data_IF_024619937236
#
_entry.id   IF_024619937236
#
_cell.length_a   1.000
_cell.length_b   1.000
_cell.length_c   1.000
_cell.angle_alpha   90.00
_cell.angle_beta   90.00
_cell.angle_gamma   90.00
#
_symmetry.space_group_name_H-M   'P 1'
#
loop_
_entity.id
_entity.type
_entity.pdbx_description
1 polymer ?
#
# COMPACT_ATOMS: atom_id res chain seq x y z
N UNK A 1 -24.35 -60.48 57.18
CA UNK A 1 -23.44 -59.07 57.41
C UNK A 1 -23.16 -58.65 55.43
N UNK A 2 -23.39 -56.71 56.19
CA UNK A 2 -24.18 -56.25 54.98
C UNK A 2 -23.45 -55.60 53.89
N UNK A 3 -23.11 -54.45 53.21
CA UNK A 3 -25.29 -54.09 52.85
C UNK A 3 -24.84 -53.41 50.85
N UNK A 4 -26.14 -52.99 50.69
CA UNK A 4 -26.88 -52.13 49.51
C UNK A 4 -25.61 -51.35 49.28
N UNK A 5 -26.11 -51.07 47.52
CA UNK A 5 -25.53 -49.83 46.85
C UNK A 5 -26.28 -48.42 47.22
N UNK A 6 -25.05 -47.58 47.43
CA UNK A 6 -26.08 -46.38 47.81
C UNK A 6 -26.01 -45.16 46.55
N UNK A 7 -26.43 -44.12 45.99
CA UNK A 7 -26.86 -43.79 45.78
C UNK A 7 -25.74 -42.66 45.10
N UNK A 8 -24.79 -42.06 44.07
CA UNK A 8 -25.43 -40.33 43.67
C UNK A 8 -25.22 -40.31 42.33
N UNK A 9 -26.30 -39.88 41.94
CA UNK A 9 -26.57 -38.71 40.69
C UNK A 9 -26.63 -37.34 40.89
N UNK A 10 -26.19 -36.42 40.89
CA UNK A 10 -26.07 -35.00 41.28
C UNK A 10 -27.41 -34.55 40.25
N UNK A 11 -28.85 -33.80 40.66
CA UNK A 11 -29.41 -33.03 40.05
C UNK A 11 -28.67 -31.87 39.68
N UNK A 12 -28.71 -31.40 38.29
CA UNK A 12 -29.07 -30.57 37.78
C UNK A 12 -29.99 -29.93 38.17
N UNK A 13 -30.14 -28.34 38.79
CA UNK A 13 -31.21 -27.57 39.14
C UNK A 13 -31.25 -26.74 37.58
N UNK A 14 -32.44 -26.80 36.80
CA UNK A 14 -33.20 -26.31 36.12
C UNK A 14 -33.72 -25.22 36.38
N UNK A 15 -33.44 -23.50 36.19
CA UNK A 15 -33.32 -22.23 36.77
C UNK A 15 -34.50 -22.28 35.30
N UNK A 16 -35.40 -22.01 35.37
CA UNK A 16 -36.20 -20.70 33.74
C UNK A 16 -35.83 -19.75 34.07
N UNK A 17 -35.17 -19.50 32.76
CA UNK A 17 -34.52 -17.97 32.27
C UNK A 17 -35.34 -17.05 31.69
N UNK A 18 -36.25 -16.55 32.72
CA UNK A 18 -37.35 -15.39 32.50
C UNK A 18 -36.77 -14.24 31.43
N UNK A 19 -37.50 -14.29 30.44
CA UNK A 19 -37.05 -13.14 29.01
C UNK A 19 -37.81 -12.48 29.70
N UNK A 20 -37.32 -10.77 29.42
CA UNK A 20 -37.59 -9.54 29.91
C UNK A 20 -38.83 -9.17 28.27
N UNK A 21 -39.64 -9.37 28.65
CA UNK A 21 -41.05 -8.33 27.59
C UNK A 21 -40.25 -7.13 27.00
N UNK A 22 -40.12 -6.84 26.00
CA UNK A 22 -39.85 -5.00 25.37
C UNK A 22 -41.18 -4.74 25.87
N UNK A 23 -40.85 -2.82 26.09
CA UNK A 23 -41.90 -1.93 26.37
C UNK A 23 -42.31 -1.36 25.17
N UNK A 24 -43.83 -1.16 24.72
CA UNK A 24 -44.18 -0.34 24.11
C UNK A 24 -44.52 1.03 24.59
N UNK A 25 -44.06 2.07 23.70
CA UNK A 25 -44.07 3.49 24.25
C UNK A 25 -44.72 3.94 23.05
N UNK A 26 -46.10 4.25 22.71
CA UNK A 26 -46.98 5.56 22.36
C UNK A 26 -46.36 6.73 22.13
N UNK A 27 -46.77 7.33 21.02
CA UNK A 27 -45.99 8.70 21.00
C UNK A 27 -46.38 10.04 21.61
N UNK A 28 -45.74 10.48 22.47
CA UNK A 28 -46.05 11.69 23.38
C UNK A 28 -45.29 12.92 22.15
N UNK A 29 -46.91 13.56 22.07
CA UNK A 29 -46.26 15.00 21.22
C UNK A 29 -45.60 15.91 22.48
N UNK A 30 -44.68 16.86 22.12
CA UNK A 30 -44.33 17.96 23.16
C UNK A 30 -43.57 19.13 21.67
N UNK A 31 -44.23 19.88 21.43
CA UNK A 31 -43.37 21.02 21.24
C UNK A 31 -41.95 21.68 20.46
N UNK A 32 -42.17 21.82 19.03
CA UNK A 32 -41.23 22.73 18.88
C UNK A 32 -40.54 23.68 19.15
N UNK A 33 -39.35 23.71 19.77
CA UNK A 33 -38.55 24.95 19.92
C UNK A 33 -37.10 25.00 18.78
N UNK A 34 -38.03 26.07 18.17
CA UNK A 34 -36.94 26.35 17.28
C UNK A 34 -35.90 27.57 17.68
N UNK A 35 -34.53 26.74 17.50
CA UNK A 35 -33.05 27.30 18.04
C UNK A 35 -32.92 27.72 16.00
N UNK A 36 -32.92 28.63 16.32
CA UNK A 36 -32.25 29.29 14.92
C UNK A 36 -30.96 29.00 14.86
N UNK A 37 -29.75 28.56 14.43
CA UNK A 37 -28.74 28.08 14.03
C UNK A 37 -28.56 28.95 12.60
N UNK A 38 -27.45 29.27 12.24
CA UNK A 38 -26.96 30.21 11.19
C UNK A 38 -26.65 29.01 10.01
N UNK A 39 -27.05 29.25 8.83
CA UNK A 39 -26.94 28.56 7.56
C UNK A 39 -25.43 28.26 7.05
N UNK A 40 -25.21 26.97 6.75
CA UNK A 40 -23.53 26.81 6.49
C UNK A 40 -23.48 27.49 5.03
N UNK A 41 -22.85 28.59 5.23
CA UNK A 41 -22.02 29.39 3.99
C UNK A 41 -21.43 28.04 2.73
N UNK A 42 -21.75 27.98 1.52
CA UNK A 42 -20.81 27.55 0.65
C UNK A 42 -19.50 27.77 0.50
N UNK A 43 -18.54 27.03 1.30
CA UNK A 43 -17.75 27.38 1.09
C UNK A 43 -16.83 26.89 -0.22
N UNK A 44 -16.95 27.88 -1.24
CA UNK A 44 -15.87 27.97 -2.79
C UNK A 44 -14.78 28.33 -2.84
N UNK A 45 -14.10 27.55 -2.66
CA UNK A 45 -12.69 27.40 -2.48
C UNK A 45 -11.95 27.82 -4.33
N UNK A 46 -11.99 29.61 -4.47
CA UNK A 46 -11.50 30.37 -5.43
C UNK A 46 -9.96 30.46 -5.31
N UNK A 47 -9.53 30.12 -5.59
CA UNK A 47 -7.62 30.15 -5.34
C UNK A 47 -7.39 31.00 -6.97
N UNK A 48 -7.53 31.91 -7.19
CA UNK A 48 -7.59 33.11 -7.66
C UNK A 48 -6.37 33.98 -6.90
N UNK A 49 -4.95 33.93 -6.93
CA UNK A 49 -4.19 34.96 -6.80
C UNK A 49 -3.86 35.60 -8.23
N UNK A 50 -4.31 36.97 -8.51
CA UNK A 50 -4.47 37.48 -9.74
C UNK A 50 -2.46 38.40 -8.77
N UNK A 51 -1.81 38.45 -9.88
CA UNK A 51 -0.73 38.92 -10.43
C UNK A 51 -0.86 39.70 -11.58
N UNK A 52 0.33 40.60 -11.91
CA UNK A 52 -0.38 42.08 -12.67
C UNK A 52 -0.40 40.96 -14.24
N UNK A 53 -0.92 41.32 -14.87
CA UNK A 53 -1.00 40.95 -16.36
C UNK A 53 0.38 41.09 -17.36
N UNK A 54 1.08 40.17 -17.56
CA UNK A 54 2.10 40.48 -18.99
C UNK A 54 0.96 39.77 -20.12
N UNK A 55 1.73 40.49 -20.72
CA UNK A 55 1.26 40.66 -22.66
C UNK A 55 1.41 39.40 -23.20
N UNK A 56 0.33 39.45 -23.93
CA UNK A 56 0.18 37.95 -25.03
C UNK A 56 1.49 37.50 -25.64
N UNK A 57 2.28 36.51 -25.90
CA UNK A 57 2.97 36.39 -26.41
C UNK A 57 2.20 35.41 -27.93
N UNK A 58 2.47 35.45 -29.20
CA UNK A 58 1.87 34.95 -30.09
C UNK A 58 1.74 33.44 -30.46
N UNK A 59 0.46 33.28 -30.72
CA UNK A 59 0.11 31.60 -30.72
C UNK A 59 0.95 30.65 -31.41
N UNK A 60 1.97 29.95 -30.88
CA UNK A 60 2.48 28.36 -31.92
C UNK A 60 1.09 27.77 -32.11
N UNK A 61 1.24 27.41 -33.20
CA UNK A 61 0.17 26.62 -33.71
C UNK A 61 0.24 25.30 -32.80
N UNK A 62 -0.83 24.27 -33.10
CA UNK A 62 -0.82 23.13 -32.56
C UNK A 62 -0.16 22.19 -32.72
N UNK A 63 1.03 21.72 -32.79
CA UNK A 63 1.92 20.58 -33.40
C UNK A 63 0.93 19.48 -33.16
N UNK A 64 0.62 19.02 -33.51
CA UNK A 64 0.20 17.53 -33.67
C UNK A 64 0.60 16.76 -32.48
N UNK A 65 0.65 16.34 -31.32
CA UNK A 65 1.32 15.98 -30.15
C UNK A 65 0.64 14.06 -30.68
N UNK A 66 0.86 13.43 -31.65
CA UNK A 66 0.73 12.09 -31.28
C UNK A 66 0.97 11.36 -30.34
N UNK A 67 0.19 11.17 -29.37
CA UNK A 67 -0.04 10.12 -28.49
C UNK A 67 0.95 8.90 -28.88
N UNK A 68 2.49 9.08 -29.13
CA UNK A 68 2.81 7.44 -29.24
C UNK A 68 2.26 6.72 -28.21
N UNK A 69 1.60 5.51 -28.73
CA UNK A 69 1.31 4.01 -28.11
C UNK A 69 2.28 3.66 -27.85
N UNK A 70 3.13 3.24 -26.88
CA UNK A 70 3.94 2.27 -26.55
C UNK A 70 4.27 1.20 -26.92
N UNK A 71 5.31 0.78 -27.65
CA UNK A 71 5.63 -1.16 -28.08
C UNK A 71 4.85 -1.84 -27.19
N UNK A 72 4.41 -3.06 -27.24
CA UNK A 72 4.23 -3.87 -26.71
C UNK A 72 5.75 -4.52 -25.37
N UNK A 73 6.80 -4.28 -25.93
CA UNK A 73 7.85 -4.69 -25.48
C UNK A 73 8.52 -3.67 -24.33
N UNK A 74 7.98 -2.28 -24.31
CA UNK A 74 7.98 -1.32 -23.63
C UNK A 74 7.17 -1.53 -22.47
N UNK A 75 5.30 -1.93 -22.51
CA UNK A 75 4.91 -1.74 -21.76
C UNK A 75 4.76 -3.78 -20.80
N UNK A 76 5.47 -4.22 -21.36
CA UNK A 76 5.90 -5.35 -20.34
C UNK A 76 7.48 -4.46 -19.33
N UNK A 77 8.39 -4.35 -20.32
CA UNK A 77 9.49 -3.75 -19.18
C UNK A 77 8.83 -3.10 -17.80
N UNK A 78 7.97 -2.42 -18.41
CA UNK A 78 7.02 -1.18 -17.42
C UNK A 78 6.41 -2.41 -16.52
N UNK A 79 5.81 -3.02 -16.50
CA UNK A 79 5.45 -4.32 -15.74
C UNK A 79 6.40 -4.88 -14.98
N UNK A 80 7.06 -5.34 -15.69
CA UNK A 80 8.27 -6.03 -15.30
C UNK A 80 8.82 -5.03 -13.62
N UNK A 81 9.31 -3.64 -14.09
CA UNK A 81 9.75 -2.80 -13.80
C UNK A 81 8.75 -2.51 -11.92
N UNK A 82 7.46 -2.76 -12.31
CA UNK A 82 6.38 -2.21 -11.39
C UNK A 82 6.17 -3.24 -10.55
N UNK A 83 6.63 -4.65 -10.91
CA UNK A 83 6.72 -5.34 -9.82
C UNK A 83 8.20 -6.00 -9.10
N UNK A 84 9.30 -5.95 -9.66
CA UNK A 84 10.26 -5.72 -9.38
C UNK A 84 10.82 -4.98 -7.93
N UNK A 85 10.14 -3.29 -8.19
CA UNK A 85 9.65 -2.38 -7.20
C UNK A 85 9.09 -2.79 -6.15
N UNK A 86 8.12 -3.75 -6.26
CA UNK A 86 7.33 -4.09 -5.11
C UNK A 86 8.13 -5.48 -4.37
N UNK A 87 8.75 -5.96 -4.88
CA UNK A 87 9.62 -6.71 -4.56
C UNK A 87 10.96 -6.50 -3.70
N UNK A 88 11.31 -5.19 -4.29
CA UNK A 88 12.21 -4.75 -3.70
C UNK A 88 11.90 -4.18 -2.47
N UNK A 89 11.09 -3.47 -2.32
CA UNK A 89 10.27 -2.91 -1.24
C UNK A 89 10.07 -3.58 -0.07
N UNK A 90 9.51 -5.15 -0.55
CA UNK A 90 9.37 -5.90 0.35
C UNK A 90 10.88 -6.87 1.01
N UNK A 91 11.77 -6.89 0.26
CA UNK A 91 13.10 -7.34 0.56
C UNK A 91 13.77 -6.52 1.49
N UNK A 92 13.59 -5.31 1.37
CA UNK A 92 14.01 -4.10 1.87
C UNK A 92 13.56 -3.99 3.25
N UNK A 93 12.40 -4.28 3.65
CA UNK A 93 12.10 -4.54 5.18
C UNK A 93 11.92 -5.56 5.62
N UNK A 94 11.77 -7.27 5.11
CA UNK A 94 13.19 -8.47 5.76
C UNK A 94 14.51 -7.86 6.05
N UNK A 95 15.17 -7.56 5.02
CA UNK A 95 16.46 -7.20 4.93
C UNK A 95 16.83 -6.41 6.43
N UNK A 96 15.76 -4.97 7.19
CA UNK A 96 15.98 -4.79 8.07
C UNK A 96 15.61 -5.85 9.18
N UNK A 97 14.73 -6.70 9.00
CA UNK A 97 13.73 -7.58 9.98
C UNK A 97 15.41 -8.55 10.46
N UNK A 98 15.93 -8.74 9.01
CA UNK A 98 16.62 -9.85 9.22
C UNK A 98 18.11 -9.29 10.26
N UNK A 99 18.53 -8.25 9.70
CA UNK A 99 19.90 -7.55 10.21
C UNK A 99 19.63 -6.46 11.70
N UNK A 100 18.60 -6.40 11.76
CA UNK A 100 18.93 -5.32 12.75
C UNK A 100 17.97 -5.49 13.72
N UNK A 101 16.62 -6.36 14.01
CA UNK A 101 15.98 -6.30 14.63
C UNK A 101 16.21 -7.65 15.68
N UNK A 102 16.28 -7.69 16.44
CA UNK A 102 16.74 -8.73 17.41
C UNK A 102 15.72 -9.62 18.33
N UNK A 103 14.40 -8.58 18.15
CA UNK A 103 13.63 -9.03 19.60
C UNK A 103 12.39 -8.76 19.56
N UNK A 104 11.05 -9.46 19.77
CA UNK A 104 9.86 -8.50 20.23
C UNK A 104 9.77 -7.38 20.75
N UNK A 105 10.65 -7.25 21.31
CA UNK A 105 10.90 -5.63 22.36
C UNK A 105 10.99 -4.58 21.19
N UNK A 106 11.95 -4.58 20.13
CA UNK A 106 12.21 -3.41 18.73
C UNK A 106 10.72 -3.09 18.25
N UNK A 107 9.96 -4.26 17.98
CA UNK A 107 8.55 -4.45 17.30
C UNK A 107 8.16 -3.37 18.00
N UNK A 108 7.71 -4.18 19.62
CA UNK A 108 6.41 -3.45 20.10
C UNK A 108 6.87 -1.36 20.58
N UNK A 109 8.07 -1.36 20.52
CA UNK A 109 8.87 -0.65 21.38
C UNK A 109 7.49 1.28 20.49
N UNK A 110 6.83 1.49 21.47
CA UNK A 110 5.51 2.59 21.10
C UNK A 110 6.94 3.81 20.89
N UNK A 111 6.71 4.48 19.84
CA UNK A 111 7.54 5.29 18.92
C UNK A 111 6.93 7.19 20.17
N UNK A 112 8.33 7.85 20.17
CA UNK A 112 8.25 9.52 20.86
C UNK A 112 7.93 10.35 19.74
N UNK A 113 8.39 9.92 18.73
CA UNK A 113 8.31 10.97 17.81
C UNK A 113 7.32 10.53 16.98
N UNK A 114 6.64 9.12 16.45
CA UNK A 114 5.25 9.31 16.24
C UNK A 114 4.31 8.16 17.21
N UNK A 115 3.37 9.27 17.87
CA UNK A 115 2.82 8.70 18.89
C UNK A 115 1.20 7.80 18.41
N UNK A 116 1.35 6.45 18.93
CA UNK A 116 0.80 5.67 18.64
C UNK A 116 1.23 4.60 17.45
N UNK A 117 2.66 4.98 17.08
CA UNK A 117 3.32 4.07 16.15
C UNK A 117 4.29 3.31 16.92
N UNK A 118 4.79 1.86 15.86
CA UNK A 118 5.89 1.21 16.62
C UNK A 118 6.11 0.42 14.78
N UNK A 119 7.59 0.21 15.33
CA UNK A 119 8.16 -0.89 13.99
C UNK A 119 6.91 -1.63 13.61
N UNK A 120 6.87 -2.83 14.71
CA UNK A 120 5.73 -4.07 14.01
C UNK A 120 4.30 -3.26 13.93
N UNK A 121 3.68 -2.10 13.85
CA UNK A 121 2.55 -1.64 13.67
C UNK A 121 2.61 -1.09 12.38
N UNK A 122 3.59 -0.37 11.66
CA UNK A 122 3.93 0.39 10.19
C UNK A 122 4.13 -1.56 9.49
N UNK A 123 5.13 -2.15 9.92
CA UNK A 123 5.03 -3.35 9.00
C UNK A 123 4.21 -4.26 9.08
N UNK A 124 3.40 -4.77 10.23
CA UNK A 124 1.82 -5.36 9.80
C UNK A 124 1.06 -4.91 8.83
N UNK A 125 1.17 -3.66 8.58
CA UNK A 125 -0.03 -2.40 7.87
C UNK A 125 0.10 -2.91 6.66
N UNK A 126 1.44 -2.48 5.94
CA UNK A 126 2.24 -3.18 5.00
C UNK A 126 1.78 -4.34 4.72
N UNK A 127 1.61 -5.53 5.73
CA UNK A 127 2.15 -6.84 5.34
C UNK A 127 0.29 -7.00 4.92
N UNK A 128 -0.39 -6.25 5.39
CA UNK A 128 -2.23 -6.70 5.56
C UNK A 128 -2.59 -5.84 4.33
N UNK A 129 -1.91 -4.95 3.90
CA UNK A 129 -2.33 -4.35 2.94
C UNK A 129 -1.74 -5.11 1.38
N UNK A 130 -0.53 -5.88 1.27
CA UNK A 130 -0.10 -7.00 0.61
C UNK A 130 -0.93 -8.05 0.24
N UNK A 131 -1.23 -8.42 1.60
CA UNK A 131 -2.00 -9.75 2.03
C UNK A 131 -3.12 -9.75 1.24
N UNK A 132 -4.08 -8.50 1.18
CA UNK A 132 -5.24 -8.23 0.59
C UNK A 132 -5.28 -8.26 -1.09
N UNK A 133 -4.24 -7.39 -0.85
CA UNK A 133 -4.07 -7.60 -2.70
C UNK A 133 -3.88 -8.81 -3.59
N UNK A 134 -2.54 -9.90 -3.04
CA UNK A 134 -2.45 -11.12 -3.51
C UNK A 134 -3.32 -11.70 -3.01
N UNK A 135 -3.97 -11.97 -1.96
CA UNK A 135 -5.12 -12.71 -1.46
C UNK A 135 -6.37 -13.62 -2.86
N UNK A 136 -6.74 -12.44 -3.94
CA UNK A 136 -7.61 -12.84 -4.88
C UNK A 136 -6.74 -13.23 -6.35
N UNK A 137 -5.67 -13.50 -5.84
CA UNK A 137 -4.49 -13.68 -6.90
C UNK A 137 -3.71 -15.28 -7.12
N UNK A 138 -3.88 -15.67 -6.08
CA UNK A 138 -3.64 -16.73 -5.49
C UNK A 138 -4.58 -17.82 -6.67
N UNK A 139 -4.07 -19.13 -6.67
CA UNK A 139 -5.02 -20.22 -7.48
C UNK A 139 -6.10 -20.32 -7.11
N UNK A 140 -7.34 -20.08 -7.35
CA UNK A 140 -8.34 -20.80 -7.05
C UNK A 140 -9.16 -21.70 -7.29
N UNK A 141 -10.00 -22.71 -6.46
CA UNK A 141 -10.77 -23.52 -7.32
C UNK A 141 -11.11 -23.20 -8.84
N UNK A 142 -10.93 -25.06 -9.86
CA UNK A 142 -11.54 -24.45 -10.89
C UNK A 142 -12.53 -23.81 -11.59
N UNK A 143 -13.67 -23.69 -10.01
CA UNK A 143 -14.76 -22.59 -11.05
C UNK A 143 -14.55 -21.31 -9.96
N UNK A 144 -14.06 -20.40 -11.43
CA UNK A 144 -13.92 -19.13 -10.65
C UNK A 144 -15.45 -18.23 -10.31
N UNK A 145 -15.72 -17.29 -9.15
CA UNK A 145 -17.05 -16.93 -8.63
C UNK A 145 -17.46 -16.16 -9.79
N UNK A 146 -18.51 -15.83 -10.25
CA UNK A 146 -18.99 -15.21 -10.78
C UNK A 146 -18.73 -13.58 -10.69
N UNK A 147 -17.83 -12.88 -11.70
CA UNK A 147 -17.92 -11.12 -11.70
C UNK A 147 -16.38 -10.83 -11.82
N UNK A 148 -16.01 -9.70 -12.04
CA UNK A 148 -14.72 -9.18 -11.80
C UNK A 148 -13.88 -9.85 -10.21
N UNK A 149 -13.23 -9.50 -10.62
CA UNK A 149 -11.64 -10.02 -9.25
C UNK A 149 -12.02 -9.17 -8.20
N UNK A 150 -12.25 -9.08 -6.94
CA UNK A 150 -12.10 -7.99 -5.53
C UNK A 150 -10.84 -8.35 -5.23
N UNK A 151 -10.71 -7.34 -4.95
CA UNK A 151 -9.79 -6.53 -4.01
C UNK A 151 -10.32 -5.92 -3.03
N UNK A 152 -10.53 -6.31 -1.61
CA UNK A 152 -10.78 -6.25 -0.47
C UNK A 152 -9.99 -6.04 0.76
N UNK A 153 -9.43 -4.84 0.81
CA UNK A 153 -8.35 -4.40 1.90
C UNK A 153 -8.97 -4.31 3.19
N UNK A 154 -10.05 -4.37 3.51
CA UNK A 154 -10.79 -4.82 4.95
C UNK A 154 -11.14 -6.36 4.97
N UNK A 155 -10.53 -7.50 4.21
CA UNK A 155 -11.20 -8.83 4.38
C UNK A 155 -9.91 -9.62 5.49
N UNK A 156 -9.83 -8.55 6.42
CA UNK A 156 -8.48 -9.06 6.94
C UNK A 156 -8.97 -10.12 8.44
N UNK A 157 -8.40 -11.25 8.23
CA UNK A 157 -8.28 -12.03 9.57
C UNK A 157 -8.14 -11.48 10.90
N UNK A 158 -8.96 -11.64 11.69
CA UNK A 158 -8.19 -11.11 13.16
C UNK A 158 -7.66 -11.57 13.98
N UNK A 159 -7.88 -13.23 13.67
CA UNK A 159 -6.80 -13.90 14.81
C UNK A 159 -5.27 -13.71 14.62
N UNK A 160 -4.77 -13.11 13.12
CA UNK A 160 -3.25 -13.61 12.79
C UNK A 160 -3.02 -11.52 12.89
N UNK A 161 -3.89 -10.70 12.84
CA UNK A 161 -3.39 -9.50 13.11
C UNK A 161 -2.34 -8.52 14.09
N UNK A 162 -2.87 -9.65 15.77
CA UNK A 162 -1.92 -8.99 17.03
C UNK A 162 -0.56 -9.81 17.10
N UNK A 163 -0.75 -11.05 16.38
CA UNK A 163 1.16 -11.49 16.64
C UNK A 163 2.04 -11.06 15.55
N UNK A 164 1.55 -10.52 13.90
CA UNK A 164 2.25 -10.08 13.47
C UNK A 164 3.02 -8.09 13.80
N UNK A 165 2.44 -7.92 14.40
CA UNK A 165 2.90 -6.48 14.90
C UNK A 165 3.60 -6.93 16.06
N UNK A 166 3.84 -7.62 17.17
CA UNK A 166 4.37 -7.94 17.72
C UNK A 166 5.63 -9.02 18.07
N UNK A 167 5.13 -9.88 17.24
CA UNK A 167 6.44 -11.36 17.59
C UNK A 167 7.05 -11.25 15.94
N UNK A 168 8.65 -11.29 16.38
CA UNK A 168 9.15 -10.65 15.34
C UNK A 168 9.34 -12.40 14.24
N UNK A 169 9.52 -13.82 14.91
CA UNK A 169 9.43 -14.24 14.10
C UNK A 169 8.28 -14.68 13.12
N UNK A 170 6.23 -14.29 13.64
CA UNK A 170 5.60 -14.21 12.62
C UNK A 170 5.80 -13.12 11.59
N UNK A 171 6.25 -11.86 12.51
CA UNK A 171 6.22 -10.61 11.13
C UNK A 171 7.12 -10.86 10.72
N UNK A 172 8.38 -11.92 10.75
CA UNK A 172 8.94 -12.44 9.45
C UNK A 172 8.47 -13.34 8.42
N UNK A 173 7.89 -14.27 8.87
CA UNK A 173 7.66 -15.19 7.79
C UNK A 173 6.07 -14.53 7.23
N UNK A 174 5.53 -13.56 8.09
CA UNK A 174 4.40 -13.07 6.95
C UNK A 174 5.03 -12.34 6.02
N UNK A 175 6.29 -11.46 5.86
CA UNK A 175 7.02 -10.59 5.21
C UNK A 175 7.42 -11.64 3.91
N UNK A 176 7.81 -12.68 4.25
CA UNK A 176 8.77 -13.77 3.37
C UNK A 176 7.53 -14.13 2.56
N UNK A 177 5.82 -14.53 3.23
CA UNK A 177 5.46 -14.53 2.43
C UNK A 177 4.47 -14.05 1.52
N UNK A 178 4.56 -12.75 1.82
CA UNK A 178 4.39 -11.56 0.52
C UNK A 178 5.30 -11.90 -0.47
N UNK A 179 6.63 -11.53 -0.05
CA UNK A 179 7.76 -11.45 -1.02
C UNK A 179 7.55 -12.66 -1.87
N UNK A 180 7.08 -14.08 -1.54
CA UNK A 180 7.46 -15.43 -2.22
C UNK A 180 6.31 -15.33 -3.04
N UNK A 181 5.03 -14.73 -2.52
CA UNK A 181 3.63 -14.80 -3.51
C UNK A 181 3.89 -14.06 -4.61
N UNK A 182 4.21 -12.54 -4.46
CA UNK A 182 4.34 -11.66 -5.35
C UNK A 182 5.49 -12.17 -6.62
N UNK A 183 6.49 -12.90 -6.13
CA UNK A 183 7.59 -13.86 -7.50
C UNK A 183 6.47 -15.13 -7.35
N UNK A 184 6.01 -15.62 -7.00
CA UNK A 184 5.39 -16.42 -7.74
C UNK A 184 3.95 -16.27 -8.43
N UNK A 185 2.99 -15.41 -7.94
CA UNK A 185 1.90 -14.49 -8.78
C UNK A 185 2.84 -13.67 -10.54
N UNK A 186 4.06 -13.21 -10.43
CA UNK A 186 4.90 -12.46 -11.33
C UNK A 186 5.08 -13.72 -12.73
N UNK A 187 5.58 -15.02 -12.22
CA UNK A 187 6.17 -15.96 -12.75
C UNK A 187 5.00 -16.52 -13.14
N UNK A 188 3.83 -16.74 -12.72
CA UNK A 188 2.59 -17.65 -13.49
C UNK A 188 2.10 -16.91 -14.65
N UNK A 189 2.03 -15.36 -14.20
CA UNK A 189 1.43 -14.00 -15.23
C UNK A 189 2.50 -13.95 -16.31
N UNK A 190 3.48 -14.04 -15.87
CA UNK A 190 4.78 -13.85 -16.99
C UNK A 190 4.19 -15.72 -18.39
N UNK A 191 4.35 -16.69 -17.83
CA UNK A 191 4.24 -17.57 -18.79
C UNK A 191 3.17 -17.90 -18.98
N UNK A 192 1.90 -17.47 -18.40
CA UNK A 192 0.56 -17.22 -19.40
C UNK A 192 0.82 -16.79 -20.61
N UNK A 193 2.23 -16.01 -20.87
CA UNK A 193 2.02 -15.21 -22.40
C UNK A 193 3.35 -16.29 -23.02
N UNK A 194 3.89 -17.10 -23.25
CA UNK A 194 4.28 -18.17 -23.58
C UNK A 194 4.09 -19.64 -24.25
N UNK A 195 2.80 -19.75 -23.38
CA UNK A 195 1.57 -20.82 -24.41
C UNK A 195 1.11 -21.01 -25.47
N UNK A 196 1.00 -19.41 -26.09
CA UNK A 196 0.33 -19.24 -26.77
C UNK A 196 0.71 -18.91 -28.28
N UNK A 197 1.89 -19.87 -28.32
CA UNK A 197 2.59 -19.80 -30.01
C UNK A 197 1.60 -21.13 -30.55
N UNK A 198 0.82 -21.10 -30.66
CA UNK A 198 0.16 -22.16 -31.56
C UNK A 198 -1.48 -21.60 -32.34
N UNK A 199 -1.38 -21.49 -33.41
CA UNK A 199 -2.12 -20.92 -34.53
C UNK A 199 -3.25 -19.62 -33.90
N UNK A 200 -2.76 -18.65 -34.04
CA UNK A 200 -3.87 -17.23 -34.81
C UNK A 200 -5.47 -16.84 -34.60
N UNK A 201 -5.07 -16.43 -33.45
CA UNK A 201 -6.43 -15.54 -32.91
C UNK A 201 -6.15 -14.78 -31.61
N UNK A 202 -5.22 -13.53 -31.92
CA UNK A 202 -4.82 -12.87 -30.68
C UNK A 202 -5.48 -12.56 -29.83
N UNK A 203 -5.15 -12.75 -28.27
CA UNK A 203 -4.77 -11.17 -27.40
C UNK A 203 -3.70 -11.95 -26.72
N UNK A 204 -2.60 -11.03 -26.35
CA UNK A 204 -1.07 -11.43 -25.57
C UNK A 204 -1.30 -11.56 -24.33
N UNK A 205 -0.79 -12.97 -23.95
CA UNK A 205 -0.59 -13.31 -22.15
C UNK A 205 0.72 -12.06 -21.85
N UNK A 206 0.69 -12.83 -20.27
CA UNK A 206 2.21 -11.99 -19.64
C UNK A 206 1.69 -10.63 -18.79
N UNK A 207 2.74 -9.94 -17.90
CA UNK A 207 2.45 -9.73 -16.94
C UNK A 207 1.85 -8.29 -17.43
N UNK A 208 2.37 -7.39 -18.26
CA UNK A 208 1.26 -6.90 -18.81
C UNK A 208 -0.04 -6.35 -19.14
N UNK A 209 -0.54 -7.43 -19.78
CA UNK A 209 -1.98 -7.96 -19.82
C UNK A 209 -2.62 -8.14 -18.50
N UNK A 210 -1.99 -9.30 -17.63
CA UNK A 210 -2.22 -9.32 -16.50
C UNK A 210 -2.38 -7.86 -15.49
N UNK A 211 -1.65 -7.25 -15.52
CA UNK A 211 -2.04 -6.01 -14.56
C UNK A 211 -2.53 -4.89 -15.24
N UNK A 212 -3.70 -4.99 -16.91
CA UNK A 212 -4.49 -4.25 -17.14
C UNK A 212 -5.92 -5.14 -16.19
N UNK A 213 -5.63 -5.93 -16.10
CA UNK A 213 -6.88 -6.89 -15.93
C UNK A 213 -7.70 -6.18 -14.53
N UNK A 214 -8.99 -5.52 -14.84
CA UNK A 214 -10.31 -5.13 -14.03
C UNK A 214 -10.51 -5.47 -12.89
N UNK A 215 -10.02 -4.92 -11.41
CA UNK A 215 -10.80 -5.60 -10.75
C UNK A 215 -11.93 -4.71 -9.59
N UNK A 216 -12.55 -5.37 -9.02
CA UNK A 216 -14.01 -4.52 -7.92
C UNK A 216 -12.69 -3.98 -6.64
N UNK A 217 -12.61 -2.85 -6.14
CA UNK A 217 -11.79 -2.83 -4.99
C UNK A 217 -13.10 -2.50 -4.32
N UNK A 218 -12.69 -2.63 -3.13
CA UNK A 218 -13.80 -3.07 -1.79
C UNK A 218 -12.54 -2.49 -0.41
N UNK A 219 -13.50 -1.29 0.27
CA UNK A 219 -12.97 -0.97 1.35
C UNK A 219 -14.35 -0.26 1.90
N UNK A 220 -13.45 -0.30 3.43
CA UNK A 220 -14.94 0.85 4.40
C UNK A 220 -14.03 1.88 5.22
N UNK A 221 -15.03 2.42 5.05
CA UNK A 221 -14.31 3.86 5.38
C UNK A 221 -15.35 4.94 5.85
N UNK A 222 -15.89 5.32 6.62
CA UNK A 222 -16.78 4.44 7.48
C UNK A 222 -18.00 3.80 7.22
N UNK A 223 -17.97 3.99 5.97
CA UNK A 223 -19.14 3.35 4.80
C UNK A 223 -18.64 2.25 3.56
N UNK A 224 -19.05 1.41 3.24
CA UNK A 224 -18.01 0.76 2.11
C UNK A 224 -18.43 1.76 0.95
N UNK A 225 -17.28 1.60 0.69
CA UNK A 225 -16.94 1.85 -0.93
C UNK A 225 -16.51 0.82 -2.03
N UNK A 226 -17.21 1.05 -3.00
CA UNK A 226 -17.23 0.30 -4.52
C UNK A 226 -16.31 0.86 -5.49
N UNK A 227 -15.16 0.85 -6.15
CA UNK A 227 -14.32 1.29 -7.18
C UNK A 227 -13.99 0.39 -8.48
N UNK A 228 -13.99 0.98 -9.26
CA UNK A 228 -13.03 0.13 -10.70
C UNK A 228 -11.93 0.60 -10.67
N UNK A 229 -10.90 -0.77 -10.47
CA UNK A 229 -9.27 -0.56 -10.54
C UNK A 229 -8.93 -1.77 -11.42
N UNK A 230 -7.41 -1.45 -11.60
CA UNK A 230 -6.67 -2.82 -12.51
C UNK A 230 -5.90 -3.23 -11.32
N UNK A 231 -5.43 -4.34 -12.02
CA UNK A 231 -4.45 -5.02 -10.89
C UNK A 231 -2.84 -4.23 -10.71
N UNK A 232 -2.56 -3.58 -11.92
CA UNK A 232 -1.22 -2.77 -11.74
C UNK A 232 -1.44 -1.70 -11.02
N UNK A 233 -2.77 -0.70 -10.85
CA UNK A 233 -2.83 0.21 -10.19
C UNK A 233 -2.83 0.35 -9.08
N UNK A 234 -3.68 -1.39 -8.50
CA UNK A 234 -3.43 -1.95 -7.25
C UNK A 234 -2.39 -1.89 -6.34
N UNK A 235 -1.45 -2.96 -7.51
CA UNK A 235 0.06 -2.92 -7.16
C UNK A 235 0.72 -1.86 -7.16
N UNK A 236 0.70 -1.18 -7.73
CA UNK A 236 1.55 0.75 -7.82
C UNK A 236 0.76 1.49 -6.07
N UNK A 237 -0.52 1.08 -5.63
CA UNK A 237 -1.02 1.33 -4.73
C UNK A 237 0.23 1.08 -3.49
N UNK A 238 -0.10 -0.36 -3.70
CA UNK A 238 0.62 -1.26 -2.24
C UNK A 238 2.21 -0.82 -2.07
N UNK A 239 2.99 -0.18 -3.53
CA UNK A 239 3.92 -0.35 -3.67
C UNK A 239 3.96 1.13 -2.50
N UNK A 240 3.45 2.02 -3.00
CA UNK A 240 3.35 3.61 -2.41
C UNK A 240 3.04 3.50 -0.89
N UNK A 241 2.28 3.00 -0.49
CA UNK A 241 1.93 2.83 1.14
C UNK A 241 2.92 2.25 1.34
N UNK A 242 3.27 1.20 1.04
CA UNK A 242 4.75 0.37 1.65
C UNK A 242 5.80 1.63 1.87
N UNK A 243 6.16 2.70 1.13
CA UNK A 243 7.10 3.60 0.73
C UNK A 243 6.88 4.69 1.69
N UNK A 244 5.19 4.91 2.01
CA UNK A 244 4.81 5.74 2.63
C UNK A 244 5.10 5.59 4.32
N UNK A 245 4.63 4.04 4.89
CA UNK A 245 5.22 3.47 5.97
C UNK A 245 6.51 3.05 6.24
N UNK A 246 7.46 3.05 5.33
CA UNK A 246 8.74 2.47 5.42
C UNK A 246 9.57 4.16 5.69
N UNK A 247 9.13 5.00 5.03
CA UNK A 247 9.49 6.17 5.69
C UNK A 247 9.32 6.92 6.74
N UNK A 248 8.10 6.54 7.80
CA UNK A 248 7.57 6.66 9.11
C UNK A 248 8.35 5.51 10.09
N UNK A 249 8.72 4.40 9.34
CA UNK A 249 9.54 3.33 10.09
C UNK A 249 10.73 4.04 10.41
N UNK A 250 11.59 4.42 9.50
CA UNK A 250 12.87 4.92 9.26
C UNK A 250 13.45 5.84 10.51
N UNK A 251 12.55 7.05 10.72
CA UNK A 251 12.35 8.00 11.72
C UNK A 251 12.42 7.00 13.14
N UNK A 252 11.41 6.08 13.22
CA UNK A 252 11.21 5.54 14.69
C UNK A 252 12.87 4.60 14.72
N UNK A 253 13.23 3.55 13.90
CA UNK A 253 14.34 2.50 13.45
C UNK A 253 15.59 3.93 13.76
N UNK A 254 15.78 4.52 12.78
CA UNK A 254 17.01 5.53 13.04
C UNK A 254 17.35 6.30 14.36
N UNK A 255 15.96 6.95 14.78
CA UNK A 255 16.46 7.49 15.89
C UNK A 255 15.66 7.35 17.01
N UNK A 256 15.05 6.45 17.20
CA UNK A 256 14.67 5.60 18.51
C UNK A 256 15.40 4.52 19.14
N UNK A 257 15.64 3.63 17.88
CA UNK A 257 16.61 2.37 17.83
C UNK A 257 17.99 2.11 17.53
N UNK A 258 18.34 3.85 17.36
CA UNK A 258 19.74 3.44 16.69
C UNK A 258 19.91 2.52 15.70
N UNK A 259 19.11 2.19 14.64
CA UNK A 259 19.29 1.19 13.22
C UNK A 259 19.99 2.11 12.29
N UNK A 260 21.00 1.55 11.67
CA UNK A 260 21.70 2.16 10.61
C UNK A 260 21.08 1.60 9.12
N UNK A 261 19.84 2.82 8.73
CA UNK A 261 19.17 2.17 7.21
C UNK A 261 20.03 2.26 6.30
N UNK A 262 19.62 1.91 5.00
CA UNK A 262 20.58 2.65 3.82
C UNK A 262 19.22 3.28 3.30
N UNK A 263 20.34 4.73 2.58
CA UNK A 263 19.40 5.83 1.89
C UNK A 263 18.39 5.72 1.24
N UNK A 264 18.16 4.72 0.85
CA UNK A 264 16.99 3.68 -0.31
C UNK A 264 15.88 3.60 0.52
N UNK A 265 16.23 3.18 1.69
CA UNK A 265 15.26 2.59 2.51
C UNK A 265 14.05 3.46 3.39
N UNK A 266 12.77 3.22 2.62
CA UNK A 266 11.53 4.87 2.84
C UNK A 266 11.71 6.04 1.77
N UNK A 267 12.37 5.99 0.54
CA UNK A 267 12.63 6.80 -0.11
C UNK A 267 11.98 6.60 -1.55
N UNK A 268 11.26 6.79 -1.80
CA UNK A 268 10.66 6.90 -3.03
C UNK A 268 11.51 6.33 -4.45
N UNK A 269 11.71 5.38 -5.50
CA UNK A 269 12.53 6.19 -6.68
C UNK A 269 12.64 6.78 -7.30
N UNK A 270 11.43 7.77 -7.14
CA UNK A 270 11.54 9.13 -8.20
C UNK A 270 12.45 10.24 -7.62
N UNK A 271 12.71 10.02 -6.11
CA UNK A 271 13.18 10.84 -5.61
C UNK A 271 14.92 10.23 -5.39
N UNK A 272 15.06 9.44 -5.42
CA UNK A 272 16.24 8.65 -5.95
C UNK A 272 16.94 9.41 -7.00
N UNK A 273 16.01 9.07 -8.19
CA UNK A 273 16.69 9.79 -9.62
C UNK A 273 16.68 10.70 -9.71
N UNK A 274 15.80 11.56 -8.84
CA UNK A 274 16.05 13.16 -8.86
C UNK A 274 17.15 13.65 -8.21
N UNK A 275 18.05 13.19 -7.05
CA UNK A 275 19.34 13.01 -6.57
C UNK A 275 20.35 12.65 -7.07
N UNK A 276 20.15 11.81 -7.74
CA UNK A 276 21.28 11.19 -8.83
C UNK A 276 21.47 12.35 -10.31
N UNK A 277 20.54 12.78 -10.57
CA UNK A 277 19.91 13.86 -11.75
C UNK A 277 20.90 15.01 -11.20
N UNK A 278 20.59 15.29 -10.04
CA UNK A 278 21.46 16.85 -9.25
C UNK A 278 22.63 16.59 -9.33
N UNK A 279 22.56 15.37 -8.44
CA UNK A 279 24.58 14.98 -7.95
C UNK A 279 25.30 15.02 -9.82
N UNK A 280 25.36 14.42 -10.47
CA UNK A 280 25.45 14.20 -11.94
C UNK A 280 25.94 15.50 -12.43
N UNK A 281 24.66 16.30 -12.32
CA UNK A 281 24.78 17.78 -12.82
C UNK A 281 25.76 18.98 -11.70
N UNK A 282 25.89 18.63 -10.51
CA UNK A 282 26.52 18.94 -9.95
C UNK A 282 28.32 19.32 -10.33
N UNK A 283 28.75 17.28 -10.08
CA UNK A 283 30.19 17.12 -10.74
C UNK A 283 30.55 17.34 -12.09
N UNK A 284 29.75 17.80 -13.47
CA UNK A 284 29.59 18.30 -14.63
C UNK A 284 30.31 19.77 -14.78
N UNK A 285 29.86 20.44 -13.41
CA UNK A 285 30.07 21.67 -13.58
C UNK A 285 31.46 22.51 -12.96
N UNK A 286 32.17 21.77 -12.26
CA UNK A 286 33.46 21.93 -12.15
C UNK A 286 34.57 22.06 -12.86
N UNK A 287 34.49 22.39 -14.19
CA UNK A 287 36.02 21.99 -15.38
C UNK A 287 36.09 23.61 -16.10
N UNK A 288 37.14 24.28 -16.19
CA UNK A 288 38.00 25.28 -17.27
C UNK A 288 37.18 26.48 -16.41
N UNK A 289 37.99 27.36 -15.74
CA UNK A 289 38.96 28.83 -15.66
C UNK A 289 39.89 28.84 -15.51
N UNK A 290 40.83 28.07 -16.99
CA UNK A 290 41.95 28.78 -16.84
C UNK A 290 42.51 29.78 -17.38
N UNK A 291 42.99 30.23 -16.55
CA UNK A 291 43.77 31.71 -16.29
C UNK A 291 44.57 32.07 -17.31
N UNK A 292 44.39 32.94 -17.99
CA UNK A 292 45.27 33.16 -19.35
C UNK A 292 46.17 33.95 -18.52
N UNK A 293 47.66 33.92 -19.25
CA UNK A 293 48.71 34.81 -18.92
C UNK A 293 48.61 35.68 -19.77
N UNK A 294 49.21 36.96 -18.93
CA UNK A 294 49.17 38.24 -19.82
C UNK A 294 50.59 38.57 -20.24
N UNK A 295 50.38 38.84 -22.03
CA UNK A 295 51.28 39.03 -22.45
C UNK A 295 51.50 40.43 -22.25
N UNK A 296 52.73 41.00 -22.26
CA UNK A 296 53.49 42.09 -22.35
C UNK A 296 54.15 42.36 -23.69
N UNK A 297 53.64 43.55 -24.38
CA UNK A 297 54.79 43.76 -25.82
C UNK A 297 54.84 45.14 -25.08
N UNK A 298 56.43 45.23 -25.30
CA UNK A 298 57.07 46.49 -25.36
C UNK A 298 57.75 46.43 -27.40
N UNK A 299 57.54 47.65 -27.47
CA UNK A 299 57.88 48.33 -28.72
C UNK A 299 56.50 48.43 -29.75
#
# INVERSE_FOLDING_TARGET
MPPRPLSSSPKASSKPISTPSSPSLSPSSHSHVRLAGPSPASASLNHTLAGPALAPSPALSPSSSSSRRSSPEQEQDRAEALLDMAIALVDSALDMLYRHIRTDGQLRQDSVLLPGGSVGKHLRHVIETYHAFLLPLQPSSPTPPPGPLEINYDAILPSTRHPIARSLPVCTEAMTTIRDDLRKWGERAGTAGETGSGTGTGMGGGLAEELRREVRLVAITPTRQEMKSTIGRELWFCSLHAIHHFSMLRTIAVHELGIDLPVEFGTAPSTLLYRERNKASTVGGKGSKTQAPAVRSKL
#
